data_IF_361210607198
#
_entry.id   IF_361210607198
#
_cell.length_a   1.000
_cell.length_b   1.000
_cell.length_c   1.000
_cell.angle_alpha   90.00
_cell.angle_beta   90.00
_cell.angle_gamma   90.00
#
_symmetry.space_group_name_H-M   'P 1'
#
loop_
_entity.id
_entity.type
_entity.pdbx_description
1 polymer ?
#
# COMPACT_ATOMS: atom_id res chain seq x y z
N UNK A 1 -19.94 -58.30 42.14
CA UNK A 1 -19.20 -58.56 41.56
C UNK A 1 -18.91 -58.05 39.77
N UNK A 2 -19.87 -57.57 39.49
CA UNK A 2 -19.97 -57.53 38.25
C UNK A 2 -20.40 -55.55 38.20
N UNK A 3 -20.25 -54.67 38.78
CA UNK A 3 -19.70 -53.56 38.93
C UNK A 3 -18.75 -52.40 39.11
N UNK A 4 -17.61 -53.84 39.63
CA UNK A 4 -16.35 -53.13 39.83
C UNK A 4 -15.56 -53.26 38.10
N UNK A 5 -16.24 -53.89 37.17
CA UNK A 5 -15.60 -53.61 35.83
C UNK A 5 -15.52 -52.66 35.38
N UNK A 6 -17.11 -52.13 35.10
CA UNK A 6 -17.45 -51.00 34.60
C UNK A 6 -16.77 -49.75 34.98
N UNK A 7 -16.06 -49.53 36.14
CA UNK A 7 -15.44 -48.27 36.87
C UNK A 7 -14.42 -48.17 35.81
N UNK A 8 -13.53 -49.53 35.70
CA UNK A 8 -11.79 -49.53 34.73
C UNK A 8 -12.39 -49.06 33.30
N UNK A 9 -13.20 -49.42 32.72
CA UNK A 9 -13.28 -49.23 31.66
C UNK A 9 -13.34 -47.87 31.33
N UNK A 10 -14.43 -46.49 31.86
CA UNK A 10 -14.72 -45.43 32.01
C UNK A 10 -13.24 -44.90 32.60
N UNK A 11 -12.59 -45.31 33.22
CA UNK A 11 -10.98 -44.49 33.67
C UNK A 11 -10.04 -44.72 32.53
N UNK A 12 -10.26 -45.85 31.46
CA UNK A 12 -9.37 -45.87 30.83
C UNK A 12 -9.48 -44.81 29.38
N UNK A 13 -10.62 -44.46 28.74
CA UNK A 13 -11.26 -43.23 28.24
C UNK A 13 -11.13 -41.73 28.17
N UNK A 14 -11.02 -41.63 29.20
CA UNK A 14 -10.26 -40.14 30.22
C UNK A 14 -9.26 -40.19 29.81
N UNK A 15 -8.30 -41.13 29.83
CA UNK A 15 -6.81 -40.69 29.86
C UNK A 15 -5.88 -40.81 28.56
N UNK A 16 -7.29 -41.18 27.38
CA UNK A 16 -6.83 -40.95 26.04
C UNK A 16 -6.75 -39.68 25.52
N UNK A 17 -7.27 -39.09 26.41
CA UNK A 17 -7.86 -37.02 24.97
C UNK A 17 -7.03 -36.42 26.05
N UNK A 18 -6.23 -36.57 26.62
CA UNK A 18 -4.83 -35.60 27.14
C UNK A 18 -4.14 -35.60 26.05
N UNK A 19 -3.34 -35.95 25.39
CA UNK A 19 -2.26 -36.20 24.74
C UNK A 19 -2.43 -36.35 23.18
N UNK A 20 -3.11 -34.93 22.65
CA UNK A 20 -3.02 -34.03 21.46
C UNK A 20 -2.65 -32.83 22.14
N UNK A 21 -2.14 -32.14 22.84
CA UNK A 21 -1.47 -31.20 22.89
C UNK A 21 -0.95 -31.17 21.70
N UNK A 22 -1.25 -30.02 20.49
CA UNK A 22 -0.58 -30.10 19.39
C UNK A 22 0.96 -29.39 19.66
N UNK A 23 1.90 -30.15 19.04
CA UNK A 23 3.52 -29.66 19.03
C UNK A 23 3.09 -29.42 17.69
N UNK A 24 2.67 -28.01 17.76
CA UNK A 24 3.05 -26.85 15.94
C UNK A 24 4.63 -26.90 16.42
N UNK A 25 5.12 -27.46 15.14
CA UNK A 25 6.35 -27.38 14.95
C UNK A 25 6.41 -25.26 14.89
N UNK A 26 7.58 -24.93 15.47
CA UNK A 26 7.57 -23.36 15.50
C UNK A 26 7.49 -23.11 14.28
N UNK A 27 6.63 -22.73 14.07
CA UNK A 27 6.87 -21.77 12.77
C UNK A 27 8.12 -20.94 12.62
N UNK A 28 9.13 -21.15 11.81
CA UNK A 28 10.33 -19.94 11.72
C UNK A 28 9.15 -18.79 12.09
N UNK A 29 9.57 -18.04 12.60
CA UNK A 29 9.47 -16.35 13.32
C UNK A 29 9.05 -15.95 12.04
N UNK A 30 8.09 -16.10 11.01
CA UNK A 30 8.04 -14.69 10.04
C UNK A 30 8.55 -13.82 10.34
N UNK A 31 10.14 -13.51 9.70
CA UNK A 31 11.58 -12.22 10.09
C UNK A 31 9.85 -11.04 10.02
N UNK A 32 9.88 -11.09 11.30
CA UNK A 32 8.86 -10.01 11.71
C UNK A 32 8.75 -9.07 10.73
N UNK A 33 7.81 -8.08 10.17
CA UNK A 33 7.73 -6.87 9.18
C UNK A 33 9.27 -6.00 10.02
N UNK A 34 9.93 -5.81 8.65
CA UNK A 34 11.07 -5.26 9.35
C UNK A 34 10.76 -3.63 9.58
N UNK A 35 9.80 -3.48 10.31
CA UNK A 35 9.67 -1.90 10.67
C UNK A 35 11.28 -1.25 10.67
N UNK A 36 11.20 0.50 9.79
CA UNK A 36 12.17 1.21 10.10
C UNK A 36 11.92 2.57 10.57
N UNK A 37 12.47 2.43 12.32
CA UNK A 37 11.93 3.51 13.14
C UNK A 37 12.15 4.93 12.27
N UNK A 38 12.90 5.34 11.94
CA UNK A 38 13.21 6.41 11.10
C UNK A 38 12.51 6.76 9.79
N UNK A 39 12.09 5.99 9.66
CA UNK A 39 10.61 6.23 8.72
C UNK A 39 9.14 6.26 9.06
N UNK A 40 8.20 7.12 8.19
CA UNK A 40 6.75 7.63 9.10
C UNK A 40 6.12 5.66 8.15
N UNK A 41 5.08 5.79 8.83
CA UNK A 41 4.35 4.51 8.86
C UNK A 41 3.84 4.37 7.41
N UNK A 42 3.61 4.78 6.77
CA UNK A 42 3.62 5.16 4.91
C UNK A 42 4.15 6.11 4.31
N UNK A 43 4.95 5.54 3.58
CA UNK A 43 5.80 6.83 2.52
C UNK A 43 5.93 6.24 1.39
N UNK A 44 6.12 7.48 0.42
CA UNK A 44 6.93 7.53 -0.82
C UNK A 44 8.33 8.22 -1.24
N UNK A 45 9.03 6.94 -2.05
CA UNK A 45 10.93 7.29 -2.15
C UNK A 45 10.62 7.49 -3.43
N UNK A 46 11.36 8.41 -4.10
CA UNK A 46 12.01 8.28 -5.50
C UNK A 46 12.89 6.91 -5.92
N UNK A 47 12.74 6.15 -6.60
CA UNK A 47 13.15 5.40 -7.45
C UNK A 47 14.47 5.51 -8.32
N UNK A 48 13.63 5.92 -10.11
CA UNK A 48 14.65 6.90 -11.06
C UNK A 48 13.29 7.22 -11.70
N UNK A 49 14.18 8.10 -12.74
CA UNK A 49 13.90 8.39 -14.10
C UNK A 49 14.08 7.46 -14.88
N UNK A 50 12.87 7.47 -15.72
CA UNK A 50 13.12 6.58 -17.40
C UNK A 50 12.14 6.46 -18.17
N UNK A 51 11.97 5.60 -19.55
CA UNK A 51 11.29 5.98 -20.56
C UNK A 51 10.49 4.55 -20.35
N UNK A 52 8.70 5.75 -20.23
CA UNK A 52 7.53 4.81 -19.92
C UNK A 52 6.84 4.97 -21.66
N UNK A 53 6.14 3.81 -21.78
CA UNK A 53 4.61 4.00 -22.81
C UNK A 53 3.68 5.09 -22.19
N UNK A 54 3.11 5.89 -22.77
CA UNK A 54 2.02 6.65 -22.49
C UNK A 54 0.86 6.28 -22.57
N UNK A 55 0.23 6.15 -21.13
CA UNK A 55 -1.34 5.69 -20.84
C UNK A 55 -2.26 6.72 -21.68
N UNK A 56 -1.83 7.61 -21.02
CA UNK A 56 -3.01 8.44 -22.23
C UNK A 56 -2.57 9.58 -23.26
N UNK A 57 -3.60 9.79 -23.83
CA UNK A 57 -2.85 10.40 -24.71
C UNK A 57 -2.67 12.03 -24.55
N UNK A 58 -1.25 12.49 -25.43
CA UNK A 58 -0.65 13.54 -24.53
C UNK A 58 -0.11 13.62 -23.54
N UNK A 59 0.38 12.54 -23.03
CA UNK A 59 1.31 11.95 -21.93
C UNK A 59 2.73 11.96 -22.49
N UNK A 60 4.01 12.17 -22.03
CA UNK A 60 5.53 12.17 -22.30
C UNK A 60 6.04 10.57 -22.13
N UNK A 61 6.66 10.30 -23.01
CA UNK A 61 7.55 9.23 -22.98
C UNK A 61 8.28 9.15 -21.79
N UNK A 62 8.28 9.88 -20.66
CA UNK A 62 9.73 10.50 -19.45
C UNK A 62 8.40 9.94 -18.43
N UNK A 63 8.90 9.42 -17.48
CA UNK A 63 8.87 8.58 -16.44
C UNK A 63 9.63 9.18 -15.41
N UNK A 64 8.55 8.99 -14.25
CA UNK A 64 9.20 9.27 -13.04
C UNK A 64 8.22 7.90 -11.99
N UNK A 65 9.85 6.68 -11.94
CA UNK A 65 9.32 6.31 -10.63
C UNK A 65 9.12 6.33 -9.21
N UNK A 66 8.33 5.84 -8.91
CA UNK A 66 8.01 6.21 -7.14
C UNK A 66 7.65 4.70 -6.39
N UNK A 67 8.42 4.83 -5.59
CA UNK A 67 7.84 3.44 -4.09
C UNK A 67 7.34 3.78 -3.52
N UNK A 68 6.08 3.52 -3.49
CA UNK A 68 5.36 2.88 -1.93
C UNK A 68 5.27 2.17 -1.36
N UNK A 69 5.84 2.58 0.21
CA UNK A 69 6.66 1.62 1.60
C UNK A 69 5.06 1.73 2.23
N UNK A 70 4.50 0.22 2.85
CA UNK A 70 3.89 0.48 3.69
C UNK A 70 4.84 -0.28 4.78
N UNK A 71 5.11 0.77 6.04
CA UNK A 71 6.21 0.57 7.39
C UNK A 71 5.28 0.08 8.33
N UNK A 72 4.44 -0.60 8.14
CA UNK A 72 3.42 -1.03 9.65
C UNK A 72 3.26 -2.63 9.57
N UNK A 73 2.87 -3.17 10.70
CA UNK A 73 2.59 -4.42 10.53
C UNK A 73 1.31 -4.98 9.85
N UNK A 74 0.27 -3.62 9.45
CA UNK A 74 -0.62 -3.90 9.14
C UNK A 74 -1.08 -3.93 7.62
N UNK A 75 -1.87 -4.59 6.67
CA UNK A 75 -2.35 -4.43 5.26
C UNK A 75 -2.88 -3.10 5.29
N UNK A 76 -2.23 -2.45 4.15
CA UNK A 76 -3.52 -1.13 3.48
C UNK A 76 -3.87 -1.37 2.24
N UNK A 77 -4.78 -0.94 2.00
CA UNK A 77 -5.78 -1.32 1.00
C UNK A 77 -5.28 0.13 0.06
N UNK A 78 -5.08 -0.18 -1.26
CA UNK A 78 -4.65 1.33 -2.41
C UNK A 78 -5.76 1.15 -3.36
N UNK A 79 -6.28 2.43 -4.22
CA UNK A 79 -6.63 2.25 -5.27
C UNK A 79 -6.08 2.40 -6.22
N UNK A 80 -5.94 1.37 -6.96
CA UNK A 80 -4.96 0.94 -8.23
C UNK A 80 -5.79 0.14 -9.67
N UNK A 81 -4.94 -0.01 -10.68
CA UNK A 81 -5.05 -0.47 -11.94
C UNK A 81 -4.47 -1.61 -11.98
N UNK A 82 -4.27 -2.25 -13.15
CA UNK A 82 -3.50 -3.31 -13.98
C UNK A 82 -3.19 -2.32 -15.35
N UNK A 83 -1.70 -2.33 -14.69
CA UNK A 83 -0.70 -1.51 -16.11
C UNK A 83 0.26 -2.49 -16.88
N UNK A 84 0.87 -2.40 -17.84
CA UNK A 84 2.19 -2.13 -18.58
C UNK A 84 3.27 -2.87 -17.75
N UNK A 85 4.12 -4.27 -17.77
CA UNK A 85 5.07 -3.90 -16.84
C UNK A 85 6.06 -2.98 -16.86
N UNK A 86 5.97 -2.53 -18.10
CA UNK A 86 7.19 -1.09 -18.46
C UNK A 86 6.60 0.26 -17.35
N UNK A 87 5.29 0.10 -16.53
CA UNK A 87 4.88 0.93 -15.56
C UNK A 87 5.12 0.87 -13.86
N UNK A 88 5.95 -0.42 -13.97
CA UNK A 88 6.40 -1.07 -12.48
C UNK A 88 4.96 -2.06 -12.01
N UNK A 89 4.83 -2.12 -10.93
CA UNK A 89 3.95 -3.42 -10.23
C UNK A 89 2.44 -2.85 -9.93
N UNK A 90 2.03 -1.32 -10.29
CA UNK A 90 0.81 -1.31 -10.60
C UNK A 90 0.37 0.23 -11.01
N UNK A 91 -0.62 0.56 -11.48
CA UNK A 91 -1.02 1.77 -11.86
C UNK A 91 -1.74 2.60 -11.17
N UNK A 92 -0.96 3.78 -9.98
CA UNK A 92 -1.52 3.89 -8.98
C UNK A 92 -2.65 5.32 -9.32
N UNK A 93 -3.50 5.07 -8.44
CA UNK A 93 -4.42 6.68 -8.72
C UNK A 93 -3.36 7.41 -7.58
N UNK A 94 -3.67 8.92 -7.92
CA UNK A 94 -3.06 9.90 -7.22
C UNK A 94 -4.18 11.20 -7.62
N UNK A 95 -3.72 12.41 -6.34
CA UNK A 95 -4.29 13.30 -7.03
C UNK A 95 -2.50 14.55 -6.77
N UNK A 96 -3.10 15.61 -7.89
CA UNK A 96 -2.08 16.55 -7.71
C UNK A 96 -2.08 17.74 -6.93
N UNK A 97 -1.69 18.39 -6.12
CA UNK A 97 -2.17 19.80 -5.83
C UNK A 97 -0.66 20.63 -5.55
N UNK A 98 -1.10 22.13 -5.63
CA UNK A 98 -0.24 22.93 -5.87
C UNK A 98 0.17 23.52 -4.45
N UNK A 99 1.47 23.48 -3.95
CA UNK A 99 1.92 23.95 -2.73
C UNK A 99 2.80 25.41 -2.42
N UNK A 100 2.60 26.35 -3.20
CA UNK A 100 2.41 27.55 -4.00
C UNK A 100 2.01 28.48 -2.58
N UNK A 101 2.68 29.31 -2.11
CA UNK A 101 2.41 29.96 -0.90
C UNK A 101 1.33 31.73 -1.24
N UNK A 102 1.38 31.66 -2.84
CA UNK A 102 0.96 32.87 -3.50
C UNK A 102 0.07 32.47 -4.35
N UNK A 103 -1.25 32.98 -3.60
CA UNK A 103 -2.64 32.83 -4.18
C UNK A 103 -3.41 33.19 -5.47
N UNK A 104 -1.97 33.96 -6.36
CA UNK A 104 -2.86 34.76 -7.52
C UNK A 104 -1.44 33.94 -8.82
N UNK A 105 -0.85 32.99 -8.63
CA UNK A 105 0.15 31.97 -9.76
C UNK A 105 -1.43 31.17 -9.96
N UNK A 106 -2.06 31.36 -11.08
CA UNK A 106 -2.63 30.71 -11.89
C UNK A 106 -2.11 29.35 -12.42
N UNK A 107 -1.41 28.37 -11.73
CA UNK A 107 -0.60 27.31 -11.88
C UNK A 107 -1.80 26.18 -12.65
N UNK A 108 -1.54 26.17 -13.69
CA UNK A 108 -1.80 24.71 -14.67
C UNK A 108 -1.97 23.56 -14.25
N UNK A 109 -2.82 22.99 -13.11
CA UNK A 109 -2.38 21.63 -12.48
C UNK A 109 -2.61 20.39 -13.51
N UNK A 110 -1.85 19.66 -13.65
CA UNK A 110 -1.95 18.48 -14.80
C UNK A 110 -2.60 17.60 -14.09
N UNK A 111 -3.74 16.97 -14.88
CA UNK A 111 -4.82 16.16 -14.43
C UNK A 111 -4.20 15.01 -14.19
N UNK A 112 -4.10 14.15 -12.74
CA UNK A 112 -3.63 13.09 -12.49
C UNK A 112 -4.38 11.94 -12.64
N UNK A 113 -4.02 11.09 -12.50
CA UNK A 113 -4.88 9.57 -12.19
C UNK A 113 -5.76 9.58 -11.12
N UNK A 114 -6.75 10.49 -11.07
CA UNK A 114 -7.79 10.54 -10.37
C UNK A 114 -8.79 9.62 -10.09
N UNK A 115 -9.37 9.04 -9.13
CA UNK A 115 -10.30 7.62 -8.86
C UNK A 115 -11.94 8.17 -9.73
N UNK A 116 -11.63 7.56 -11.02
CA UNK A 116 -13.31 7.08 -11.61
C UNK A 116 -14.16 6.46 -10.56
N UNK A 117 -15.35 5.97 -11.22
CA UNK A 117 -16.25 5.36 -10.65
C UNK A 117 -15.84 3.98 -10.30
N UNK A 118 -14.93 3.21 -11.03
CA UNK A 118 -14.82 1.82 -11.10
C UNK A 118 -12.63 1.86 -10.70
N UNK A 119 -13.32 1.33 -9.55
CA UNK A 119 -11.01 1.11 -9.70
C UNK A 119 -11.33 0.03 -8.94
N UNK A 120 -9.90 -0.96 -9.41
CA UNK A 120 -9.32 -2.18 -8.34
C UNK A 120 -8.86 -1.67 -6.93
N UNK A 121 -8.65 -2.36 -6.20
CA UNK A 121 -8.02 -2.34 -4.94
C UNK A 121 -6.84 -3.41 -4.83
N UNK A 122 -5.45 -2.62 -4.90
CA UNK A 122 -4.51 -3.00 -3.96
C UNK A 122 -4.21 -3.80 -2.86
N UNK A 123 -3.83 -4.73 -2.32
CA UNK A 123 -3.31 -4.96 -1.08
C UNK A 123 -2.04 -4.79 -0.78
N UNK A 124 -1.06 -3.87 0.19
CA UNK A 124 0.13 -3.72 0.28
C UNK A 124 0.31 -4.33 1.88
N UNK A 125 1.06 -5.29 1.82
CA UNK A 125 1.20 -6.11 3.52
C UNK A 125 2.09 -5.19 4.03
N UNK A 126 2.19 -5.01 5.42
CA UNK A 126 3.00 -4.80 6.18
C UNK A 126 4.52 -4.98 5.88
N UNK A 127 5.78 -4.23 5.47
CA UNK A 127 7.28 -4.41 5.03
C UNK A 127 7.15 -4.57 3.94
N UNK A 128 5.81 -4.14 2.99
CA UNK A 128 6.22 -4.74 1.08
C UNK A 128 6.14 -3.03 1.03
N UNK A 129 6.69 -3.01 -0.60
CA UNK A 129 6.60 -2.05 -1.18
C UNK A 129 6.11 -2.12 -2.55
N UNK A 130 5.55 -1.33 -3.17
CA UNK A 130 5.53 -1.42 -4.29
C UNK A 130 5.44 -0.03 -5.47
N UNK A 131 6.16 0.02 -6.66
CA UNK A 131 6.96 0.41 -7.66
C UNK A 131 5.40 0.71 -8.47
N UNK A 132 5.21 1.87 -8.58
CA UNK A 132 4.74 2.65 -10.10
C UNK A 132 5.34 3.67 -10.47
N UNK A 133 4.90 4.07 -11.81
CA UNK A 133 5.59 5.43 -12.77
C UNK A 133 3.81 6.58 -12.33
N UNK A 134 5.01 8.13 -13.06
CA UNK A 134 4.25 9.12 -12.89
C UNK A 134 4.73 9.69 -14.12
N UNK A 135 4.08 10.44 -15.07
CA UNK A 135 4.38 11.01 -16.33
C UNK A 135 5.72 12.18 -15.50
N UNK A 136 6.86 12.36 -15.93
CA UNK A 136 7.26 13.37 -15.86
C UNK A 136 7.35 14.83 -15.77
N UNK A 137 6.04 15.53 -16.69
CA UNK A 137 5.49 16.24 -17.02
C UNK A 137 4.43 16.64 -15.59
N UNK A 138 4.19 15.39 -14.99
CA UNK A 138 3.24 15.72 -13.84
C UNK A 138 3.93 16.39 -12.70
N UNK A 139 5.04 16.33 -12.03
CA UNK A 139 5.93 16.29 -10.96
C UNK A 139 6.47 17.63 -11.08
N UNK A 140 6.33 18.60 -11.94
CA UNK A 140 7.06 19.93 -11.69
C UNK A 140 7.08 20.43 -10.60
N UNK A 141 8.54 21.44 -10.20
CA UNK A 141 8.54 22.19 -9.26
C UNK A 141 7.29 22.80 -8.26
N UNK A 142 6.71 22.51 -7.17
CA UNK A 142 5.69 23.30 -6.69
C UNK A 142 4.60 22.13 -6.60
N UNK A 143 4.88 21.23 -7.03
CA UNK A 143 3.42 20.10 -7.29
C UNK A 143 3.84 18.96 -5.78
N UNK A 144 2.81 18.70 -4.96
CA UNK A 144 2.69 17.67 -4.01
C UNK A 144 1.87 16.29 -4.63
N UNK A 145 2.14 14.94 -4.69
CA UNK A 145 1.38 13.95 -5.28
C UNK A 145 0.93 13.47 -4.13
N UNK A 146 -0.39 13.12 -4.13
CA UNK A 146 -0.98 12.60 -2.92
C UNK A 146 -1.76 11.31 -3.39
N UNK A 147 -1.50 9.78 -2.93
CA UNK A 147 -2.07 8.82 -2.99
C UNK A 147 -2.93 8.25 -1.25
N UNK A 148 -4.36 7.82 -1.68
CA UNK A 148 -5.32 7.73 -0.93
C UNK A 148 -4.66 6.24 -0.21
N UNK A 149 -5.01 5.52 0.84
CA UNK A 149 -5.11 4.60 1.49
C UNK A 149 -6.40 4.38 2.03
N UNK A 150 -6.84 3.39 2.73
CA UNK A 150 -7.04 2.93 4.00
C UNK A 150 -6.47 1.65 4.56
N UNK A 151 -6.70 1.30 6.12
CA UNK A 151 -6.35 0.41 6.90
C UNK A 151 -6.91 -0.69 6.56
N UNK A 152 -6.77 -2.02 6.73
CA UNK A 152 -7.61 -3.41 6.47
C UNK A 152 -8.59 -3.53 7.32
N UNK A 153 -8.23 -2.57 8.71
CA UNK A 153 -9.37 -3.26 9.55
C UNK A 153 -10.70 -1.87 9.16
N UNK A 154 -10.52 -0.96 8.62
CA UNK A 154 -11.48 0.27 8.15
C UNK A 154 -12.72 -0.84 7.61
N UNK A 155 -13.70 -0.23 7.81
CA UNK A 155 -14.96 -0.59 7.21
C UNK A 155 -14.71 -0.09 5.49
N UNK A 156 -14.72 -1.20 4.53
CA UNK A 156 -14.60 -0.25 3.27
C UNK A 156 -16.03 -0.17 2.62
N UNK A 157 -16.94 -0.39 2.80
CA UNK A 157 -18.43 0.23 2.92
C UNK A 157 -18.63 1.56 3.34
N UNK A 158 -17.69 2.04 4.14
CA UNK A 158 -17.47 3.23 4.97
C UNK A 158 -16.36 4.20 4.42
N UNK A 159 -15.24 3.65 3.87
CA UNK A 159 -14.03 3.95 2.76
C UNK A 159 -15.08 4.49 1.50
N UNK A 160 -15.62 4.03 1.36
CA UNK A 160 -16.12 4.26 0.07
C UNK A 160 -17.29 5.05 0.30
N UNK A 161 -17.77 5.36 1.09
CA UNK A 161 -19.03 6.40 1.26
C UNK A 161 -18.40 7.74 1.71
N UNK A 162 -16.97 7.29 2.10
CA UNK A 162 -16.58 8.61 2.59
C UNK A 162 -16.48 9.13 4.14
N UNK A 163 -17.52 7.82 4.79
CA UNK A 163 -17.78 8.19 6.59
C UNK A 163 -16.48 7.48 7.39
N UNK A 164 -15.43 6.98 6.47
CA UNK A 164 -14.42 6.50 7.31
C UNK A 164 -12.85 7.96 7.34
N UNK A 165 -12.57 7.87 8.31
CA UNK A 165 -10.70 8.23 7.82
C UNK A 165 -10.63 8.17 6.66
N UNK A 166 -9.95 10.04 6.26
CA UNK A 166 -9.19 9.67 5.06
C UNK A 166 -7.63 9.80 5.42
N UNK A 167 -7.12 8.71 4.77
CA UNK A 167 -5.76 8.38 4.58
C UNK A 167 -5.12 8.94 3.73
N UNK A 168 -3.88 9.84 3.65
CA UNK A 168 -3.05 10.01 2.63
C UNK A 168 -1.82 9.97 2.51
N UNK A 169 -0.61 9.69 1.73
CA UNK A 169 0.52 9.74 1.82
C UNK A 169 1.03 10.59 0.59
N UNK A 170 1.90 11.91 0.75
CA UNK A 170 2.31 13.09 0.11
C UNK A 170 3.93 12.88 -0.39
N UNK A 171 4.64 13.18 -1.80
CA UNK A 171 5.27 13.07 -2.33
C UNK A 171 5.33 14.24 -3.12
N UNK A 172 6.37 15.45 -2.18
CA UNK A 172 6.88 16.68 -2.79
C UNK A 172 7.65 16.92 -4.09
N UNK A 173 7.32 17.42 -5.01
CA UNK A 173 8.26 17.30 -6.21
C UNK A 173 9.66 18.04 -6.03
N UNK A 174 9.56 18.54 -4.86
CA UNK A 174 11.20 19.37 -4.61
C UNK A 174 11.90 18.28 -4.08
N UNK A 175 11.54 17.02 -3.67
CA UNK A 175 12.49 15.80 -3.27
C UNK A 175 12.93 14.88 -4.61
N UNK A 176 12.57 15.40 -5.67
CA UNK A 176 13.36 14.88 -6.94
C UNK A 176 14.84 15.39 -7.03
N UNK A 177 15.94 14.70 -7.64
CA UNK A 177 16.62 14.90 -7.88
C UNK A 177 16.76 16.11 -8.98
N UNK A 178 17.85 17.24 -8.66
CA UNK A 178 17.90 18.14 -9.58
C UNK A 178 18.60 17.46 -11.07
N UNK A 179 17.69 17.86 -12.34
CA UNK A 179 18.63 17.35 -13.36
C UNK A 179 19.91 18.40 -13.48
N UNK A 180 20.94 17.93 -13.88
CA UNK A 180 22.36 18.94 -14.03
C UNK A 180 21.83 19.36 -15.08
N UNK A 181 21.62 20.76 -15.05
CA UNK A 181 21.85 21.34 -16.76
C UNK A 181 23.19 20.76 -17.56
#
# INVERSE_FOLDING_TARGET
MRWLVSLFIIFFIVTVSLASAQTRKPSKPSSGARLSNDKPSVYISYERFGKREPLEEGESNEGIWLRLHNNTKWKIILPASGVPETHGDVGMFYTLEVVSELPDEVVDIPKGYELGHLYSTFELRGGESVLFSVPREQLPKGIVLRVKFSYEWENQDDVFAGREVEHTVSFYASKLPQLKK
#
